data_IF_765422453668
#
_entry.id   IF_765422453668
#
_cell.length_a   1.000
_cell.length_b   1.000
_cell.length_c   1.000
_cell.angle_alpha   90.00
_cell.angle_beta   90.00
_cell.angle_gamma   90.00
#
_symmetry.space_group_name_H-M   'P 1'
#
loop_
_entity.id
_entity.type
_entity.pdbx_description
1 polymer ?
#
# COMPACT_ATOMS: atom_id res chain seq x y z
N UNK A 1 -2.15 -46.05 -23.94
CA UNK A 1 -1.40 -45.28 -23.30
C UNK A 1 -1.88 -45.30 -21.86
N UNK A 2 -0.98 -45.17 -20.97
CA UNK A 2 -1.61 -45.17 -19.22
C UNK A 2 -1.40 -44.04 -19.27
N UNK A 3 -2.53 -43.62 -18.07
CA UNK A 3 -2.32 -42.15 -17.54
C UNK A 3 -2.20 -42.73 -16.02
N UNK A 4 -0.97 -42.30 -15.27
CA UNK A 4 -0.16 -42.71 -14.22
C UNK A 4 -0.91 -41.82 -13.38
N UNK A 5 -2.21 -42.21 -12.80
CA UNK A 5 -2.93 -41.54 -11.46
C UNK A 5 -1.92 -41.47 -10.27
N UNK A 6 -0.58 -40.43 -9.91
CA UNK A 6 -0.37 -39.98 -9.31
C UNK A 6 -1.05 -40.23 -8.00
N UNK A 7 -0.96 -41.17 -6.83
CA UNK A 7 -1.32 -41.73 -5.48
C UNK A 7 -0.76 -39.97 -4.19
N UNK A 8 -1.36 -39.24 -3.91
CA UNK A 8 -0.89 -38.57 -2.86
C UNK A 8 -0.98 -39.20 -1.91
N UNK A 9 0.42 -39.16 -1.15
CA UNK A 9 1.14 -40.69 0.20
C UNK A 9 1.20 -39.01 1.09
N UNK A 10 0.08 -38.65 2.41
CA UNK A 10 0.58 -38.49 3.44
C UNK A 10 1.74 -39.36 4.55
N UNK A 11 3.19 -38.95 4.58
CA UNK A 11 4.11 -39.77 5.08
C UNK A 11 5.41 -38.78 4.65
N UNK A 12 6.39 -39.06 5.73
CA UNK A 12 7.44 -38.92 6.02
C UNK A 12 8.45 -39.49 4.52
N UNK A 13 9.35 -38.73 4.01
CA UNK A 13 10.54 -39.13 3.02
C UNK A 13 10.04 -39.35 1.88
N UNK A 14 8.71 -38.55 0.99
CA UNK A 14 8.52 -38.22 -0.35
C UNK A 14 9.52 -38.29 -1.34
N UNK A 15 10.68 -37.18 -1.11
CA UNK A 15 11.54 -37.10 -1.90
C UNK A 15 12.73 -38.17 -1.81
N UNK A 16 12.47 -39.33 -0.88
CA UNK A 16 13.70 -40.55 -0.86
C UNK A 16 13.05 -41.09 -1.84
N UNK A 17 12.11 -40.93 -2.55
CA UNK A 17 11.83 -42.42 -3.63
C UNK A 17 11.71 -41.09 -5.18
N UNK A 18 12.40 -40.70 -5.32
CA UNK A 18 12.30 -39.46 -6.39
C UNK A 18 13.86 -39.12 -7.12
N UNK A 19 13.99 -39.51 -7.90
CA UNK A 19 15.20 -39.71 -8.64
C UNK A 19 15.78 -38.27 -9.07
N UNK A 20 16.63 -37.32 -8.10
CA UNK A 20 16.96 -36.10 -8.42
C UNK A 20 18.89 -36.56 -8.99
N UNK A 21 18.41 -35.87 -10.93
CA UNK A 21 20.35 -36.22 -10.96
C UNK A 21 21.19 -35.18 -10.19
N UNK A 22 22.47 -35.33 -10.20
CA UNK A 22 23.59 -34.25 -9.53
C UNK A 22 23.30 -33.25 -10.54
N UNK A 23 23.58 -32.00 -10.07
CA UNK A 23 23.52 -30.69 -10.53
C UNK A 23 22.17 -30.33 -11.26
N UNK A 24 20.98 -31.35 -10.90
CA UNK A 24 19.94 -30.75 -10.95
C UNK A 24 19.14 -29.65 -10.95
N UNK A 25 18.82 -28.35 -11.18
CA UNK A 25 18.16 -26.92 -10.32
C UNK A 25 16.87 -27.36 -10.20
N UNK A 26 16.23 -27.30 -9.06
CA UNK A 26 15.23 -27.15 -8.55
C UNK A 26 14.28 -25.89 -7.90
N UNK A 27 13.22 -25.87 -8.67
CA UNK A 27 12.75 -24.51 -8.16
C UNK A 27 11.31 -25.14 -7.58
N UNK A 28 10.90 -24.60 -6.06
CA UNK A 28 9.75 -25.15 -5.04
C UNK A 28 8.60 -23.77 -5.03
N UNK A 29 7.32 -24.42 -5.36
CA UNK A 29 6.53 -23.49 -5.67
C UNK A 29 5.60 -24.00 -3.93
N UNK A 30 4.89 -22.58 -3.39
CA UNK A 30 4.22 -22.92 -2.42
C UNK A 30 2.90 -22.59 -2.69
N UNK A 31 2.09 -22.88 -2.24
CA UNK A 31 0.65 -22.31 -2.10
C UNK A 31 0.11 -22.12 -0.50
N UNK A 32 0.60 -21.20 -0.28
CA UNK A 32 0.80 -21.08 1.40
C UNK A 32 -1.61 -20.96 1.79
N UNK A 33 -1.20 -21.93 2.72
CA UNK A 33 -2.60 -21.90 3.33
C UNK A 33 -2.85 -21.62 4.94
N UNK A 34 -3.31 -21.45 5.84
CA UNK A 34 -3.19 -21.48 7.39
C UNK A 34 -3.18 -22.25 8.25
N UNK A 35 -3.15 -23.45 7.30
CA UNK A 35 -3.54 -25.16 8.49
C UNK A 35 -2.43 -25.57 7.38
N UNK A 36 -2.34 -25.44 6.16
CA UNK A 36 -1.47 -26.52 5.22
C UNK A 36 -1.09 -25.39 4.27
N UNK A 37 0.46 -26.38 3.51
CA UNK A 37 1.14 -25.83 2.55
C UNK A 37 0.88 -26.54 1.45
N UNK A 38 0.35 -26.74 0.36
CA UNK A 38 0.66 -27.27 -1.01
C UNK A 38 1.80 -26.50 -1.72
N UNK A 39 2.79 -27.97 -2.08
CA UNK A 39 4.30 -27.74 -2.53
C UNK A 39 4.23 -28.88 -3.93
N UNK A 40 4.76 -27.86 -4.40
CA UNK A 40 5.85 -28.63 -6.05
C UNK A 40 7.02 -28.24 -6.24
N UNK A 41 7.90 -29.18 -6.32
CA UNK A 41 9.12 -29.14 -7.26
C UNK A 41 9.39 -29.26 -8.71
N UNK A 42 9.67 -28.69 -9.47
CA UNK A 42 9.95 -28.70 -10.51
C UNK A 42 11.27 -28.43 -10.82
N UNK A 43 11.60 -29.00 -11.92
CA UNK A 43 12.88 -29.74 -12.93
C UNK A 43 13.24 -28.41 -13.79
N UNK A 44 13.98 -27.77 -13.63
CA UNK A 44 14.13 -26.30 -14.93
C UNK A 44 15.20 -27.27 -16.01
N UNK A 45 15.45 -28.35 -16.03
CA UNK A 45 16.47 -29.25 -16.67
C UNK A 45 15.54 -30.69 -17.13
N UNK A 46 14.83 -31.16 -16.34
CA UNK A 46 13.79 -31.84 -17.32
C UNK A 46 12.53 -31.03 -18.03
N UNK A 47 12.44 -29.72 -17.55
CA UNK A 47 11.25 -28.78 -17.67
C UNK A 47 9.83 -29.66 -17.24
N UNK A 48 9.65 -30.59 -16.11
CA UNK A 48 8.58 -30.87 -15.55
C UNK A 48 8.68 -31.28 -14.44
N UNK A 49 7.51 -31.24 -13.44
CA UNK A 49 7.16 -31.72 -12.47
C UNK A 49 7.63 -32.63 -11.49
N UNK A 50 8.82 -33.05 -10.92
CA UNK A 50 8.99 -33.68 -9.92
C UNK A 50 8.01 -34.51 -8.98
N UNK A 51 8.10 -33.71 -8.07
CA UNK A 51 7.34 -34.13 -6.97
C UNK A 51 5.93 -33.01 -6.69
N UNK A 52 4.84 -33.58 -5.89
CA UNK A 52 4.15 -32.31 -5.26
C UNK A 52 3.57 -33.26 -3.90
N UNK A 53 3.13 -32.52 -3.09
CA UNK A 53 2.77 -32.67 -1.87
C UNK A 53 1.88 -31.55 -0.76
N UNK A 54 1.14 -32.08 0.29
CA UNK A 54 0.28 -31.27 0.76
C UNK A 54 0.75 -31.47 2.56
N UNK A 55 1.31 -30.72 3.48
CA UNK A 55 2.18 -30.34 4.55
C UNK A 55 1.49 -29.79 5.37
N UNK A 56 1.87 -29.84 6.81
CA UNK A 56 1.22 -28.72 7.34
C UNK A 56 2.38 -27.58 7.12
N UNK A 57 1.07 -26.08 7.96
CA UNK A 57 1.95 -24.79 7.49
C UNK A 57 2.99 -24.81 8.43
N UNK A 58 4.13 -25.23 8.43
CA UNK A 58 5.40 -25.16 9.75
C UNK A 58 6.62 -24.99 8.58
N UNK A 59 7.43 -24.00 8.76
CA UNK A 59 8.49 -23.76 7.79
C UNK A 59 9.61 -24.88 8.14
N UNK A 60 9.63 -25.75 9.44
CA UNK A 60 10.76 -26.79 9.82
C UNK A 60 10.27 -28.18 8.96
N UNK A 61 8.71 -28.23 8.99
CA UNK A 61 8.18 -29.40 8.46
C UNK A 61 8.55 -29.33 6.79
N UNK A 62 8.67 -28.35 5.80
CA UNK A 62 8.61 -28.22 4.74
C UNK A 62 10.61 -28.37 4.37
N UNK A 63 11.46 -27.56 5.37
CA UNK A 63 12.97 -27.55 5.37
C UNK A 63 13.27 -29.25 5.62
N UNK A 64 12.68 -29.52 6.62
CA UNK A 64 13.59 -31.70 6.45
C UNK A 64 12.69 -32.16 5.27
N UNK A 65 11.74 -31.66 4.42
CA UNK A 65 11.06 -32.21 3.57
C UNK A 65 12.16 -32.01 2.20
N UNK A 66 12.57 -30.68 2.01
CA UNK A 66 13.50 -30.54 0.86
C UNK A 66 15.37 -30.77 1.05
N UNK A 67 15.22 -30.99 2.52
CA UNK A 67 16.50 -31.29 3.10
C UNK A 67 17.32 -32.27 2.19
N UNK A 68 16.58 -33.50 1.30
CA UNK A 68 17.77 -34.06 0.81
C UNK A 68 17.83 -33.44 -0.54
N UNK A 69 17.43 -32.61 -1.33
CA UNK A 69 17.78 -31.87 -2.68
C UNK A 69 18.20 -30.83 -2.49
N UNK A 70 18.48 -30.09 -0.94
CA UNK A 70 19.05 -28.70 -0.54
C UNK A 70 19.53 -28.07 -1.61
N UNK A 71 21.00 -28.35 -1.68
CA UNK A 71 22.04 -27.83 -2.15
C UNK A 71 21.67 -27.77 -3.95
N UNK A 72 20.36 -28.43 -4.50
CA UNK A 72 19.91 -28.24 -5.45
C UNK A 72 18.76 -27.39 -5.89
N UNK A 73 17.90 -27.35 -4.73
CA UNK A 73 17.23 -25.94 -4.63
C UNK A 73 17.49 -24.70 -4.96
N UNK A 74 16.97 -24.21 -6.40
CA UNK A 74 18.07 -22.96 -6.93
C UNK A 74 16.66 -21.82 -5.99
N UNK A 75 15.15 -21.83 -6.00
CA UNK A 75 14.46 -21.07 -5.75
C UNK A 75 13.24 -21.55 -5.00
N UNK A 76 12.63 -20.96 -3.95
CA UNK A 76 11.57 -21.30 -3.10
C UNK A 76 10.70 -20.36 -3.16
N UNK A 77 9.69 -20.37 -4.14
CA UNK A 77 8.57 -18.87 -4.16
C UNK A 77 7.08 -19.35 -4.07
N UNK A 78 6.34 -18.16 -3.10
CA UNK A 78 5.27 -18.31 -2.90
C UNK A 78 4.55 -17.08 -2.84
N UNK A 79 3.41 -16.99 -3.16
CA UNK A 79 2.14 -15.48 -3.10
C UNK A 79 2.21 -14.44 -2.10
N UNK A 80 2.60 -13.43 -2.17
CA UNK A 80 2.32 -12.64 -1.11
C UNK A 80 1.00 -12.48 -0.81
N UNK A 81 0.06 -13.13 0.58
CA UNK A 81 -1.27 -13.36 1.09
C UNK A 81 -1.15 -12.80 2.05
N UNK A 82 -2.11 -13.21 3.19
CA UNK A 82 -2.77 -13.23 4.47
C UNK A 82 -1.26 -13.88 5.39
N UNK A 83 -0.96 -15.17 5.08
CA UNK A 83 0.12 -15.75 5.47
C UNK A 83 1.42 -14.89 5.71
N UNK A 84 2.00 -13.47 5.04
CA UNK A 84 2.37 -12.75 5.53
C UNK A 84 3.96 -13.10 4.95
N UNK A 85 5.12 -12.77 5.76
CA UNK A 85 6.47 -12.60 5.50
C UNK A 85 7.21 -13.89 6.37
N UNK A 86 6.49 -14.42 7.26
CA UNK A 86 6.90 -14.95 8.13
C UNK A 86 7.92 -16.29 7.67
N UNK A 87 7.51 -17.20 6.72
CA UNK A 87 7.81 -18.40 6.20
C UNK A 87 9.12 -18.10 5.35
N UNK A 88 9.14 -16.45 4.74
CA UNK A 88 10.14 -16.61 3.81
C UNK A 88 11.52 -15.85 4.79
N UNK A 89 11.45 -15.65 5.91
CA UNK A 89 12.52 -15.12 6.75
C UNK A 89 12.52 -16.25 7.50
N UNK A 90 11.78 -17.41 8.11
CA UNK A 90 12.56 -18.41 8.41
C UNK A 90 13.32 -19.08 7.33
N UNK A 91 12.88 -19.27 6.55
CA UNK A 91 13.34 -19.97 5.06
C UNK A 91 14.88 -19.48 4.54
N UNK A 92 14.81 -18.00 4.65
CA UNK A 92 16.24 -17.08 4.62
C UNK A 92 17.57 -17.07 5.66
N UNK A 93 16.83 -17.27 6.89
CA UNK A 93 17.54 -17.20 8.31
C UNK A 93 18.24 -18.83 8.29
N UNK A 94 17.71 -19.64 7.74
CA UNK A 94 18.11 -21.45 7.55
C UNK A 94 18.79 -21.57 6.05
N UNK A 95 19.19 -20.64 5.57
CA UNK A 95 19.82 -20.51 4.47
C UNK A 95 19.59 -20.83 2.85
N UNK A 96 17.81 -21.09 3.17
CA UNK A 96 16.83 -21.25 1.75
C UNK A 96 17.11 -20.32 0.71
N UNK A 97 16.83 -20.35 -0.53
CA UNK A 97 16.53 -19.25 -1.63
C UNK A 97 15.54 -19.21 -1.74
N UNK A 98 14.32 -18.61 -0.24
CA UNK A 98 13.25 -18.16 -0.50
C UNK A 98 12.79 -16.51 -1.25
N UNK A 99 12.02 -16.68 -1.98
CA UNK A 99 11.40 -15.42 -2.48
C UNK A 99 9.86 -15.41 -2.26
N UNK A 100 9.14 -14.32 -1.93
CA UNK A 100 7.92 -13.81 -1.73
C UNK A 100 7.81 -12.98 -3.47
N UNK A 101 6.36 -13.50 -4.05
CA UNK A 101 6.57 -12.75 -5.59
C UNK A 101 4.89 -12.31 -5.44
N UNK A 102 4.54 -11.07 -6.06
CA UNK A 102 3.10 -10.50 -6.35
C UNK A 102 2.14 -11.31 -7.07
N UNK A 103 1.03 -12.00 -6.62
CA UNK A 103 0.06 -12.53 -7.78
C UNK A 103 -0.84 -11.53 -8.63
N UNK A 104 -0.17 -10.14 -8.42
CA UNK A 104 -0.77 -8.78 -9.77
C UNK A 104 -0.06 -9.24 -10.60
N UNK A 105 0.94 -10.02 -10.72
CA UNK A 105 2.26 -10.15 -11.70
C UNK A 105 1.93 -11.35 -12.19
N UNK A 106 1.88 -12.36 -11.79
CA UNK A 106 1.81 -13.92 -11.54
C UNK A 106 1.38 -14.21 -13.16
N UNK A 107 1.63 -14.17 -14.32
CA UNK A 107 0.82 -14.46 -15.62
C UNK A 107 -0.09 -15.46 -15.61
N UNK A 108 -1.55 -15.22 -16.54
CA UNK A 108 -2.91 -15.80 -16.03
C UNK A 108 -2.54 -16.79 -17.06
N UNK A 109 -2.80 -18.00 -17.25
CA UNK A 109 -2.99 -18.68 -18.44
C UNK A 109 -4.08 -18.32 -19.11
N UNK A 110 -4.13 -18.97 -20.16
CA UNK A 110 -5.38 -18.13 -21.41
C UNK A 110 -6.71 -18.66 -21.34
N UNK A 111 -6.58 -20.33 -20.76
CA UNK A 111 -7.69 -21.43 -20.91
C UNK A 111 -7.83 -21.50 -18.97
N UNK A 112 -8.57 -21.26 -18.90
CA UNK A 112 -9.20 -21.53 -17.20
C UNK A 112 -9.23 -23.42 -17.10
N UNK A 113 -8.26 -23.38 -16.79
CA UNK A 113 -8.18 -25.01 -16.12
C UNK A 113 -8.99 -24.72 -15.04
N UNK A 114 -9.51 -25.67 -14.19
CA UNK A 114 -9.96 -25.90 -12.34
C UNK A 114 -9.24 -25.04 -11.83
N UNK A 115 -9.87 -24.16 -10.85
CA UNK A 115 -9.22 -23.58 -10.13
C UNK A 115 -8.64 -24.37 -8.73
N UNK A 116 -7.32 -24.65 -8.57
CA UNK A 116 -7.38 -25.75 -7.79
C UNK A 116 -6.12 -25.21 -6.98
N UNK A 117 -5.76 -25.70 -5.90
CA UNK A 117 -4.30 -25.19 -5.02
C UNK A 117 -3.05 -25.92 -5.58
N UNK A 118 -3.26 -27.20 -5.78
CA UNK A 118 -2.16 -27.84 -6.12
C UNK A 118 -1.43 -27.30 -7.63
N UNK A 119 -2.26 -27.06 -8.64
CA UNK A 119 -2.66 -26.48 -9.53
C UNK A 119 -1.30 -24.84 -9.64
N UNK A 120 -1.61 -24.36 -8.61
CA UNK A 120 -1.37 -23.37 -8.33
C UNK A 120 0.13 -22.93 -7.82
N UNK A 121 0.83 -23.87 -6.94
CA UNK A 121 1.72 -24.38 -6.16
C UNK A 121 2.62 -24.89 -7.33
N UNK A 122 1.80 -25.62 -8.68
CA UNK A 122 3.00 -26.04 -9.75
C UNK A 122 3.23 -24.77 -10.69
N UNK A 123 2.45 -24.11 -11.19
CA UNK A 123 2.49 -22.75 -11.83
C UNK A 123 3.53 -22.28 -11.26
N UNK A 124 3.42 -22.01 -9.66
CA UNK A 124 4.55 -21.07 -9.21
C UNK A 124 6.26 -21.80 -9.40
N UNK A 125 6.21 -22.78 -9.02
CA UNK A 125 7.44 -23.39 -9.58
C UNK A 125 8.00 -23.52 -10.90
N UNK A 126 7.04 -23.58 -11.93
CA UNK A 126 7.40 -23.72 -13.20
C UNK A 126 7.43 -22.05 -13.73
N UNK A 127 7.10 -21.12 -13.33
CA UNK A 127 7.07 -19.84 -14.03
C UNK A 127 8.63 -19.05 -13.00
N UNK A 128 8.76 -20.26 -12.11
CA UNK A 128 9.94 -19.90 -10.85
C UNK A 128 11.15 -20.02 -11.77
N UNK A 129 10.78 -21.00 -12.71
CA UNK A 129 12.15 -21.85 -13.27
C UNK A 129 12.37 -21.11 -14.30
N UNK A 130 11.23 -20.50 -14.91
CA UNK A 130 11.40 -19.49 -16.50
C UNK A 130 11.50 -17.88 -15.60
N UNK A 131 11.47 -17.48 -14.91
CA UNK A 131 12.30 -16.55 -14.25
C UNK A 131 11.38 -15.40 -14.39
N UNK A 132 9.76 -15.81 -14.69
CA UNK A 132 8.41 -14.96 -14.85
C UNK A 132 8.41 -14.18 -13.99
N UNK A 133 8.51 -14.82 -12.84
CA UNK A 133 7.75 -14.06 -11.70
C UNK A 133 8.85 -12.87 -11.36
N UNK A 134 7.65 -11.87 -10.37
CA UNK A 134 8.49 -10.27 -9.55
C UNK A 134 8.70 -10.86 -8.16
N UNK A 135 9.71 -10.59 -8.01
CA UNK A 135 9.85 -10.49 -6.34
C UNK A 135 9.22 -9.22 -5.64
N UNK A 136 8.47 -9.48 -4.64
CA UNK A 136 8.37 -8.61 -3.69
C UNK A 136 9.07 -8.35 -2.63
N UNK A 137 9.26 -7.00 -1.84
CA UNK A 137 10.44 -6.94 -1.14
C UNK A 137 9.75 -7.43 0.12
N UNK A 138 10.41 -8.57 0.89
CA UNK A 138 10.23 -9.06 2.22
C UNK A 138 10.87 -8.30 3.21
N UNK A 139 9.84 -7.60 3.41
CA UNK A 139 10.21 -6.35 5.57
C UNK A 139 10.84 -7.65 6.05
N UNK A 140 11.69 -6.49 6.93
CA UNK A 140 12.41 -7.16 8.11
C UNK A 140 11.29 -7.15 9.15
N UNK A 141 11.49 -7.97 10.40
CA UNK A 141 10.29 -7.93 11.49
C UNK A 141 9.83 -6.79 12.05
N UNK A 142 11.28 -5.66 12.32
CA UNK A 142 11.13 -4.78 12.88
C UNK A 142 10.44 -3.78 12.01
N UNK A 143 10.81 -4.11 10.44
CA UNK A 143 9.89 -2.89 9.05
C UNK A 143 8.47 -3.41 9.36
N UNK A 144 7.91 -4.21 9.69
CA UNK A 144 6.67 -4.69 9.57
C UNK A 144 6.23 -4.74 10.83
N UNK A 145 7.14 -4.48 12.01
CA UNK A 145 5.72 -3.83 13.48
C UNK A 145 5.79 -2.27 13.14
N UNK A 146 6.70 -1.64 12.80
CA UNK A 146 6.71 -0.24 12.84
C UNK A 146 5.73 -0.01 11.67
N UNK A 147 5.30 -0.64 10.75
CA UNK A 147 4.21 -0.19 10.02
C UNK A 147 3.02 -0.79 10.68
N UNK A 148 2.74 -1.25 11.36
CA UNK A 148 1.73 -1.96 12.08
C UNK A 148 1.00 -0.61 13.20
N UNK A 149 2.16 -0.45 13.40
CA UNK A 149 2.01 1.17 13.92
C UNK A 149 1.18 2.37 13.60
N UNK A 150 1.62 2.44 12.62
CA UNK A 150 0.98 3.67 11.17
C UNK A 150 -0.45 3.04 10.50
N UNK A 151 -0.45 2.19 10.63
CA UNK A 151 -1.67 0.91 10.21
C UNK A 151 -2.73 0.95 11.30
N UNK A 152 -2.51 0.74 12.22
CA UNK A 152 -3.01 0.57 13.53
C UNK A 152 -4.13 2.37 13.68
N UNK A 153 -3.27 3.25 13.28
CA UNK A 153 -3.82 4.95 13.77
C UNK A 153 -4.73 4.56 12.18
N UNK A 154 -4.21 4.33 11.20
CA UNK A 154 -5.51 4.42 9.86
C UNK A 154 -6.46 3.91 10.24
N UNK A 155 -6.31 2.52 10.80
CA UNK A 155 -7.59 1.52 11.10
C UNK A 155 -8.50 2.47 12.42
N UNK A 156 -8.31 3.14 13.29
CA UNK A 156 -8.43 3.91 13.99
C UNK A 156 -9.54 5.10 13.47
N UNK A 157 -8.34 5.76 12.74
CA UNK A 157 -9.03 6.93 12.11
C UNK A 157 -10.11 6.63 10.68
N UNK A 158 -10.18 5.68 10.27
CA UNK A 158 -11.64 4.94 9.81
C UNK A 158 -12.82 5.08 10.40
N UNK A 159 -12.61 4.20 11.75
CA UNK A 159 -13.73 4.25 12.59
C UNK A 159 -13.91 5.40 12.83
N UNK A 160 -13.88 6.40 13.63
CA UNK A 160 -13.79 8.12 14.10
C UNK A 160 -14.29 8.38 12.63
N UNK A 161 -14.01 8.37 11.10
CA UNK A 161 -15.06 8.47 9.92
C UNK A 161 -16.28 7.85 9.88
N UNK A 162 -16.38 6.59 9.92
CA UNK A 162 -17.25 5.35 9.92
C UNK A 162 -18.29 6.23 11.09
N UNK A 163 -17.97 6.43 12.52
CA UNK A 163 -19.01 6.88 13.65
C UNK A 163 -19.57 7.89 12.87
N UNK A 164 -19.01 8.94 12.73
CA UNK A 164 -19.45 10.38 12.01
C UNK A 164 -20.41 10.51 11.09
N UNK A 165 -20.08 9.56 10.26
CA UNK A 165 -21.21 9.35 8.92
C UNK A 165 -22.37 8.50 9.55
N UNK A 166 -22.13 7.56 10.20
CA UNK A 166 -23.34 6.89 11.41
C UNK A 166 -24.44 8.02 11.55
N UNK A 167 -23.98 8.59 12.65
CA UNK A 167 -24.34 10.01 13.36
C UNK A 167 -25.10 10.45 12.55
N UNK A 168 -24.41 11.11 11.28
CA UNK A 168 -24.88 11.69 10.94
C UNK A 168 -26.46 11.42 9.94
N UNK A 169 -26.30 10.15 9.84
CA UNK A 169 -27.25 9.61 8.82
C UNK A 169 -27.86 9.46 9.86
N UNK A 170 -27.91 8.91 10.97
CA UNK A 170 -29.02 8.75 12.27
C UNK A 170 -29.67 10.22 12.56
N UNK A 171 -28.98 11.20 12.20
CA UNK A 171 -30.02 12.59 12.13
C UNK A 171 -30.90 13.02 11.05
N UNK A 172 -30.39 12.66 10.02
CA UNK A 172 -31.15 12.83 8.51
C UNK A 172 -32.34 11.70 8.71
N UNK A 173 -32.18 10.89 8.78
CA UNK A 173 -33.01 9.27 9.16
C UNK A 173 -34.25 9.75 9.86
N UNK A 174 -34.09 10.34 11.27
CA UNK A 174 -35.11 10.75 12.05
C UNK A 174 -35.56 12.09 11.98
N UNK A 175 -35.30 12.96 10.93
CA UNK A 175 -35.42 14.19 10.44
C UNK A 175 -35.28 15.33 11.42
N UNK A 176 -33.70 15.45 12.14
CA UNK A 176 -33.32 15.96 13.35
C UNK A 176 -32.26 16.92 12.21
N UNK A 177 -32.42 17.98 12.83
CA UNK A 177 -31.52 19.24 12.58
C UNK A 177 -29.63 18.93 12.64
N UNK A 178 -28.99 18.89 11.65
CA UNK A 178 -27.53 18.94 12.29
C UNK A 178 -27.44 20.22 13.35
N UNK A 179 -27.12 20.36 14.63
CA UNK A 179 -25.82 21.59 15.41
C UNK A 179 -25.12 22.45 14.70
N UNK A 180 -25.01 23.71 14.84
CA UNK A 180 -23.71 24.36 14.25
C UNK A 180 -22.58 23.89 14.57
N UNK A 181 -21.75 24.06 13.71
CA UNK A 181 -20.12 23.80 13.26
C UNK A 181 -20.42 21.88 13.45
N UNK A 182 -21.04 21.51 12.95
CA UNK A 182 -21.04 19.58 13.23
C UNK A 182 -20.28 19.23 11.92
N UNK A 183 -20.13 20.28 10.90
CA UNK A 183 -19.46 20.31 9.52
C UNK A 183 -18.25 19.97 9.94
N UNK A 184 -17.65 20.53 11.53
CA UNK A 184 -15.79 20.41 11.59
C UNK A 184 -15.95 19.47 13.27
N UNK A 185 -17.72 18.91 13.35
CA UNK A 185 -17.30 18.28 14.56
C UNK A 185 -16.63 19.32 15.78
N UNK A 186 -16.80 20.46 16.28
CA UNK A 186 -16.63 21.13 17.24
C UNK A 186 -17.05 20.61 18.77
N UNK A 187 -16.38 20.49 20.04
CA UNK A 187 -16.23 20.28 21.21
C UNK A 187 -18.12 21.19 21.12
N UNK A 188 -18.35 21.67 21.05
CA UNK A 188 -19.76 22.75 21.10
C UNK A 188 -20.88 21.98 20.34
N UNK A 189 -20.26 21.79 19.01
CA UNK A 189 -21.43 20.76 18.06
C UNK A 189 -21.58 19.19 18.67
N UNK A 190 -20.91 18.67 19.49
CA UNK A 190 -20.89 17.24 19.80
C UNK A 190 -21.42 17.47 20.95
N UNK A 191 -20.86 18.33 22.07
CA UNK A 191 -22.33 18.69 23.27
C UNK A 191 -23.54 18.47 23.02
N UNK A 192 -23.46 19.72 21.75
CA UNK A 192 -25.21 19.77 21.40
C UNK A 192 -25.89 18.44 20.79
N UNK A 193 -25.61 17.81 19.95
CA UNK A 193 -25.88 16.16 20.01
C UNK A 193 -26.55 15.32 21.28
N UNK A 194 -25.25 15.91 22.40
CA UNK A 194 -25.91 15.21 23.77
C UNK A 194 -26.95 16.19 24.63
N UNK A 195 -27.34 17.00 24.13
CA UNK A 195 -28.41 17.63 24.80
C UNK A 195 -29.72 17.51 23.54
N UNK A 196 -29.78 17.41 22.48
CA UNK A 196 -30.86 17.17 21.85
C UNK A 196 -32.05 16.20 22.47
N UNK A 197 -33.82 17.22 22.52
CA UNK A 197 -34.28 16.62 23.05
C UNK A 197 -35.00 15.22 22.50
N UNK A 198 -35.02 13.97 22.69
CA UNK A 198 -35.17 12.76 22.50
C UNK A 198 -35.84 11.71 22.85
N UNK A 199 -36.82 11.36 22.30
CA UNK A 199 -37.35 10.25 22.63
C UNK A 199 -36.33 9.00 23.86
N UNK A 200 -36.78 8.24 24.50
CA UNK A 200 -36.04 7.59 25.29
C UNK A 200 -35.10 6.32 24.38
N UNK A 201 -35.53 5.54 23.01
CA UNK A 201 -34.66 4.67 22.49
C UNK A 201 -33.76 5.06 21.53
N UNK A 202 -34.30 6.63 20.74
CA UNK A 202 -33.61 7.50 19.68
C UNK A 202 -32.49 7.95 20.89
N UNK A 203 -32.61 8.51 22.14
CA UNK A 203 -31.26 9.07 23.06
C UNK A 203 -30.71 8.22 23.64
N UNK A 204 -31.20 6.77 23.56
CA UNK A 204 -30.20 5.64 23.78
C UNK A 204 -29.23 5.47 22.54
N UNK A 205 -29.76 5.38 21.61
CA UNK A 205 -28.91 4.83 20.55
C UNK A 205 -28.14 6.02 19.95
N UNK A 206 -28.36 7.40 20.47
CA UNK A 206 -27.47 8.69 19.75
C UNK A 206 -26.30 8.82 21.05
N UNK A 207 -26.50 8.50 22.06
CA UNK A 207 -25.71 8.44 22.93
C UNK A 207 -24.92 7.07 22.99
N UNK A 208 -24.91 6.09 22.40
CA UNK A 208 -23.75 4.76 21.58
C UNK A 208 -22.74 5.46 20.74
N UNK A 209 -23.78 6.47 19.80
CA UNK A 209 -22.57 6.58 18.58
C UNK A 209 -21.70 7.67 19.32
N UNK A 210 -22.26 8.64 20.17
CA UNK A 210 -21.43 9.78 20.89
C UNK A 210 -20.32 9.06 21.84
N UNK A 211 -20.63 7.67 22.68
CA UNK A 211 -19.78 7.46 23.28
C UNK A 211 -18.87 6.85 22.44
N UNK A 212 -18.85 6.10 21.13
CA UNK A 212 -17.85 5.25 20.20
C UNK A 212 -17.18 6.16 19.79
N UNK A 213 -18.16 7.36 19.16
CA UNK A 213 -16.70 8.42 19.18
C UNK A 213 -15.97 9.05 19.81
N UNK A 214 -16.18 9.64 21.37
CA UNK A 214 -15.14 9.60 22.13
C UNK A 214 -14.22 8.58 22.62
N UNK A 215 -14.28 7.83 22.63
CA UNK A 215 -13.48 6.55 22.80
C UNK A 215 -12.75 5.96 21.22
N UNK A 216 -13.43 6.11 20.14
CA UNK A 216 -12.26 5.82 18.73
C UNK A 216 -11.31 7.30 18.58
N UNK A 217 -11.72 8.81 19.15
CA UNK A 217 -11.38 9.92 19.45
C UNK A 217 -9.86 9.40 19.95
N UNK A 218 -10.09 9.00 21.54
CA UNK A 218 -8.89 8.95 22.44
C UNK A 218 -8.04 8.07 21.86
N UNK A 219 -8.60 6.77 21.02
CA UNK A 219 -7.59 5.87 20.91
C UNK A 219 -7.03 6.42 19.83
N UNK A 220 -7.27 7.45 18.91
CA UNK A 220 -6.64 8.21 17.88
C UNK A 220 -5.57 8.86 18.23
N UNK A 221 -5.85 9.58 19.57
CA UNK A 221 -4.92 10.71 19.63
C UNK A 221 -3.62 9.81 20.52
N UNK A 222 -3.73 8.92 21.10
CA UNK A 222 -3.00 7.52 21.48
C UNK A 222 -2.27 6.90 20.74
N UNK A 223 -2.67 6.43 19.16
CA UNK A 223 -2.43 5.86 18.50
C UNK A 223 -1.48 6.98 17.76
N UNK A 224 -1.59 7.85 17.49
CA UNK A 224 -0.91 9.13 17.06
C UNK A 224 0.41 10.10 17.67
N UNK A 225 0.17 9.57 19.25
CA UNK A 225 1.37 9.68 19.92
C UNK A 225 1.97 8.82 20.05
N UNK A 226 1.85 7.46 19.84
CA UNK A 226 2.57 6.34 20.12
C UNK A 226 3.74 6.33 18.24
N UNK A 227 3.01 7.17 16.95
CA UNK A 227 3.14 7.42 15.61
C UNK A 227 4.18 8.42 16.04
N UNK A 228 4.08 9.10 16.73
CA UNK A 228 5.30 10.29 16.89
C UNK A 228 6.22 9.97 17.49
N UNK A 229 5.98 9.41 18.70
CA UNK A 229 7.48 8.68 19.41
C UNK A 229 8.45 7.72 18.11
N UNK A 230 7.70 6.80 17.63
CA UNK A 230 8.15 6.45 16.42
C UNK A 230 9.14 7.40 15.32
N UNK A 231 8.43 8.57 15.33
CA UNK A 231 9.19 9.07 14.13
C UNK A 231 10.14 9.86 14.96
N UNK A 232 10.38 10.05 16.06
CA UNK A 232 11.65 11.05 17.01
C UNK A 232 12.79 9.61 17.16
N UNK A 233 12.53 8.52 16.77
CA UNK A 233 13.90 7.50 17.39
C UNK A 233 15.21 7.75 16.03
N UNK A 234 16.11 7.06 16.05
CA UNK A 234 17.08 7.13 15.16
C UNK A 234 17.00 6.69 14.30
N UNK A 235 16.45 6.02 13.81
CA UNK A 235 15.87 4.99 13.13
C UNK A 235 15.25 6.30 11.57
N UNK A 236 14.21 6.53 12.28
CA UNK A 236 13.46 7.83 11.43
C UNK A 236 13.42 9.54 11.48
N UNK A 237 14.44 9.76 12.65
CA UNK A 237 14.41 11.23 12.80
C UNK A 237 14.66 11.69 11.53
N UNK A 238 15.93 11.98 11.30
CA UNK A 238 16.34 12.47 10.37
C UNK A 238 15.49 12.74 9.00
N UNK A 239 15.13 11.52 8.55
CA UNK A 239 14.43 11.79 7.18
C UNK A 239 12.55 11.68 7.66
N UNK A 240 12.38 12.11 8.46
CA UNK A 240 10.71 12.48 9.05
C UNK A 240 11.06 14.19 8.70
N UNK A 241 11.96 14.80 9.58
CA UNK A 241 12.60 16.08 9.33
C UNK A 241 12.68 16.45 8.17
N UNK A 242 13.59 15.68 7.17
CA UNK A 242 13.39 15.88 6.22
C UNK A 242 12.47 16.00 4.75
N UNK A 243 11.25 15.18 5.46
CA UNK A 243 10.37 14.53 4.25
C UNK A 243 9.36 15.81 4.64
N UNK A 244 9.42 16.05 5.72
CA UNK A 244 8.44 17.10 6.52
C UNK A 244 8.61 18.72 6.02
N UNK A 245 9.77 19.30 5.05
CA UNK A 245 9.77 20.38 3.88
C UNK A 245 9.08 20.68 2.99
N UNK A 246 8.14 20.07 2.61
CA UNK A 246 6.97 20.48 1.25
C UNK A 246 6.10 21.07 2.60
N UNK A 247 5.52 22.35 1.75
CA UNK A 247 4.13 22.71 2.25
C UNK A 247 2.98 21.93 2.08
N UNK A 248 2.27 20.97 3.55
CA UNK A 248 1.15 20.60 3.43
C UNK A 248 2.01 19.20 3.99
N UNK A 249 3.28 18.86 3.68
CA UNK A 249 3.70 17.69 4.20
C UNK A 249 3.77 17.54 5.75
N UNK A 250 3.03 16.86 6.59
CA UNK A 250 3.41 16.94 8.15
C UNK A 250 3.55 15.40 8.60
N UNK A 251 4.04 15.42 9.69
CA UNK A 251 4.81 13.99 10.22
C UNK A 251 4.20 12.78 9.85
N UNK A 252 2.56 12.75 9.92
CA UNK A 252 1.60 11.66 9.48
C UNK A 252 2.09 11.25 8.26
N UNK A 253 2.49 11.95 7.03
CA UNK A 253 2.68 11.87 5.74
C UNK A 253 4.20 11.27 5.98
N UNK A 254 4.93 12.15 6.42
CA UNK A 254 6.35 11.77 6.24
C UNK A 254 6.53 10.21 6.48
N UNK A 255 5.84 10.17 8.06
CA UNK A 255 6.49 9.09 8.43
C UNK A 255 5.97 7.64 8.04
N UNK A 256 4.40 8.16 7.09
CA UNK A 256 3.74 7.20 6.08
C UNK A 256 4.60 6.74 5.60
N UNK A 257 4.77 7.98 4.38
CA UNK A 257 5.73 7.26 3.37
C UNK A 257 6.85 6.54 3.36
N UNK A 258 7.71 6.55 4.57
CA UNK A 258 8.78 5.89 4.97
C UNK A 258 8.34 4.68 5.32
N UNK A 259 7.60 4.40 6.49
CA UNK A 259 6.64 3.12 6.75
C UNK A 259 6.24 2.10 5.54
N UNK A 260 5.36 2.76 4.85
CA UNK A 260 4.73 1.73 3.76
C UNK A 260 5.45 1.43 2.43
N UNK A 261 6.83 2.44 2.77
CA UNK A 261 7.66 2.27 0.94
C UNK A 261 8.84 1.86 1.78
N UNK A 262 9.62 1.33 3.14
CA UNK A 262 10.81 0.99 3.22
C UNK A 262 11.56 0.90 1.89
N UNK A 263 12.78 1.16 2.11
CA UNK A 263 14.28 0.81 1.72
C UNK A 263 13.55 1.71 0.11
N UNK A 264 13.75 2.91 0.64
CA UNK A 264 12.92 4.40 -1.09
C UNK A 264 14.48 3.71 -2.15
N UNK A 265 15.53 3.29 -1.58
CA UNK A 265 16.57 3.52 -2.77
C UNK A 265 16.34 1.74 -3.63
N UNK A 266 15.56 0.85 -3.36
CA UNK A 266 15.08 -0.20 -4.18
C UNK A 266 14.51 -0.10 -5.69
N UNK A 267 13.81 1.85 -5.60
CA UNK A 267 13.08 2.50 -6.45
C UNK A 267 14.25 2.81 -7.61
N UNK A 268 14.17 1.96 -8.66
CA UNK A 268 14.97 2.37 -9.85
C UNK A 268 14.42 3.68 -10.11
N UNK A 269 13.21 4.29 -9.87
CA UNK A 269 12.98 5.74 -10.60
C UNK A 269 11.67 6.27 -9.87
N UNK A 270 11.59 7.26 -9.74
CA UNK A 270 9.46 7.76 -9.48
C UNK A 270 8.61 7.52 -10.23
N UNK A 271 9.17 7.00 -11.43
CA UNK A 271 7.70 6.25 -12.18
C UNK A 271 7.06 5.58 -11.37
N UNK A 272 8.56 4.11 -10.59
CA UNK A 272 7.84 2.90 -9.85
C UNK A 272 6.99 3.51 -8.45
N UNK A 273 7.97 4.13 -8.18
CA UNK A 273 6.87 5.14 -6.72
C UNK A 273 5.33 5.69 -6.89
N UNK A 274 5.07 5.80 -8.28
CA UNK A 274 4.34 6.79 -8.58
C UNK A 274 2.79 5.43 -8.96
N UNK A 275 3.49 4.43 -9.51
CA UNK A 275 2.67 3.00 -9.94
C UNK A 275 2.41 2.12 -8.59
N UNK A 276 3.16 2.23 -7.68
CA UNK A 276 3.05 1.65 -6.57
C UNK A 276 2.40 1.71 -5.30
N UNK A 277 1.89 3.31 -5.73
CA UNK A 277 0.71 4.72 -4.98
C UNK A 277 -0.33 4.37 -5.90
N UNK A 278 -0.53 3.75 -6.87
CA UNK A 278 -1.34 3.65 -7.83
C UNK A 278 -2.06 5.11 -8.03
N UNK A 279 -0.95 6.09 -8.28
CA UNK A 279 -1.05 7.90 -8.39
C UNK A 279 -0.86 7.75 -9.89
N UNK A 280 -0.47 6.37 -10.85
CA UNK A 280 -0.45 6.41 -12.24
C UNK A 280 -1.62 6.19 -13.12
N UNK A 281 -2.07 6.71 -14.04
CA UNK A 281 -3.15 6.67 -14.68
C UNK A 281 -2.94 4.72 -15.36
N UNK A 282 -3.94 4.06 -15.61
CA UNK A 282 -3.78 3.25 -16.70
C UNK A 282 -3.99 3.15 -18.21
N UNK A 283 -3.40 3.45 -18.41
CA UNK A 283 -3.24 3.62 -20.24
C UNK A 283 -3.64 2.08 -21.49
N UNK A 284 -4.64 1.99 -21.57
CA UNK A 284 -4.45 1.13 -22.76
C UNK A 284 -4.67 1.58 -24.55
N UNK A 285 -3.80 0.90 -24.64
CA UNK A 285 -3.44 1.40 -25.76
C UNK A 285 -3.80 0.08 -27.27
N UNK A 286 -4.27 0.14 -28.37
CA UNK A 286 -4.41 -0.96 -29.04
C UNK A 286 -4.17 -0.01 -30.49
N UNK A 287 -3.70 -0.43 -30.99
CA UNK A 287 -3.01 -0.01 -32.32
C UNK A 287 -2.87 1.36 -32.42
N UNK A 288 -3.95 2.62 -32.84
CA UNK A 288 -3.68 4.00 -33.07
C UNK A 288 -4.64 4.76 -32.14
N UNK A 289 -5.28 4.04 -31.06
CA UNK A 289 -5.91 4.18 -29.95
C UNK A 289 -5.49 3.99 -28.67
N UNK A 290 -4.65 5.47 -28.20
CA UNK A 290 -4.47 5.64 -26.36
C UNK A 290 -5.81 6.07 -25.43
N UNK A 291 -6.54 5.19 -25.37
CA UNK A 291 -7.18 5.23 -23.57
C UNK A 291 -6.75 5.39 -22.32
N UNK A 292 -6.48 6.63 -21.68
CA UNK A 292 -7.00 6.35 -20.28
C UNK A 292 -8.21 5.69 -19.72
N UNK A 293 -7.78 4.47 -19.40
CA UNK A 293 -8.32 3.88 -18.29
C UNK A 293 -8.76 3.36 -16.98
N UNK A 294 -8.87 4.61 -16.01
CA UNK A 294 -8.91 5.44 -14.60
C UNK A 294 -7.74 4.90 -14.29
N UNK A 295 -7.73 4.55 -12.92
CA UNK A 295 -6.15 4.19 -12.45
C UNK A 295 -6.18 3.02 -11.87
N UNK A 296 -4.79 2.35 -11.66
CA UNK A 296 -4.43 1.12 -11.20
C UNK A 296 -5.37 0.54 -10.15
N UNK A 297 -6.32 -0.26 -9.78
CA UNK A 297 -6.44 -0.51 -8.64
C UNK A 297 -6.45 -1.04 -8.05
N UNK A 298 -4.86 -1.54 -7.86
CA UNK A 298 -3.88 -2.14 -6.33
C UNK A 298 -3.26 -0.93 -5.90
N UNK A 299 -2.03 -1.08 -5.23
CA UNK A 299 -0.79 -0.71 -4.23
C UNK A 299 -1.22 0.29 -3.33
N UNK A 300 -0.83 1.00 -2.72
CA UNK A 300 -1.22 1.74 -1.25
C UNK A 300 -1.72 2.92 -1.50
N UNK A 301 -2.95 2.37 -0.92
CA UNK A 301 -4.67 3.49 -0.85
C UNK A 301 -4.16 4.10 0.34
N UNK A 302 -3.80 4.02 1.35
CA UNK A 302 -4.18 4.23 2.66
C UNK A 302 -2.48 6.12 2.14
N UNK A 303 -1.33 5.55 2.10
CA UNK A 303 -0.63 6.37 1.73
C UNK A 303 -1.00 7.55 0.23
N UNK A 304 -1.48 6.48 -0.64
CA UNK A 304 -2.21 8.01 -1.14
C UNK A 304 -3.41 8.47 -1.14
N UNK A 305 -4.05 8.36 -0.10
CA UNK A 305 -4.79 9.08 0.26
C UNK A 305 -4.62 10.30 1.13
N UNK A 306 -3.28 9.90 2.01
CA UNK A 306 -2.97 11.02 2.59
C UNK A 306 -1.95 12.07 1.67
N UNK A 307 -1.14 11.70 0.37
CA UNK A 307 -0.36 12.37 -0.39
C UNK A 307 -1.39 13.50 -1.30
N UNK A 308 -2.38 12.79 -1.15
CA UNK A 308 -3.92 13.79 -2.23
C UNK A 308 -4.17 14.85 -1.25
N UNK A 309 -4.33 14.37 0.17
CA UNK A 309 -4.89 15.56 1.18
C UNK A 309 -3.22 16.55 1.27
N UNK A 310 -2.81 16.13 1.41
CA UNK A 310 -0.73 16.81 1.65
C UNK A 310 -0.84 17.58 0.27
N UNK A 311 -1.12 17.29 -0.86
CA UNK A 311 -1.58 18.04 -1.92
C UNK A 311 -2.25 19.17 -2.43
N UNK A 312 -3.19 18.58 -1.49
CA UNK A 312 -4.00 20.15 -1.41
C UNK A 312 -2.93 21.14 -0.74
N UNK A 313 -2.74 20.95 0.31
CA UNK A 313 -1.95 21.69 1.02
C UNK A 313 -0.76 22.21 0.58
N UNK A 314 -0.17 21.52 0.16
CA UNK A 314 0.94 22.23 -0.76
C UNK A 314 0.49 22.79 -1.81
N UNK A 315 -0.29 22.62 -2.91
CA UNK A 315 -0.87 23.69 -3.42
C UNK A 315 -1.15 25.04 -2.83
N UNK A 316 -1.98 25.27 -1.81
CA UNK A 316 -2.26 26.44 -0.74
C UNK A 316 -0.98 27.10 -0.40
N UNK A 317 0.15 26.37 0.05
CA UNK A 317 0.66 26.98 0.76
C UNK A 317 2.27 27.31 -0.06
N UNK A 318 2.72 26.75 -1.02
CA UNK A 318 3.54 26.49 -2.18
C UNK A 318 3.57 27.12 -3.45
N UNK A 319 3.95 28.33 -4.24
CA UNK A 319 3.20 29.07 -5.32
C UNK A 319 3.58 28.20 -6.64
N UNK A 320 4.95 27.29 -6.42
CA UNK A 320 5.11 26.86 -7.55
C UNK A 320 4.26 25.35 -7.62
N UNK A 321 3.93 24.68 -6.54
CA UNK A 321 2.95 23.54 -6.61
C UNK A 321 1.63 23.94 -6.81
N UNK A 322 1.14 25.36 -6.71
CA UNK A 322 0.04 25.87 -7.33
C UNK A 322 0.05 25.90 -8.53
N UNK A 323 1.28 26.60 -9.07
CA UNK A 323 1.30 27.09 -11.07
C UNK A 323 1.53 25.34 -11.46
N UNK A 324 1.93 24.25 -10.71
CA UNK A 324 2.00 23.25 -11.53
C UNK A 324 0.16 22.65 -11.37
N UNK A 325 -0.01 22.77 -10.29
CA UNK A 325 -1.53 22.33 -9.91
C UNK A 325 -2.78 23.11 -11.14
N UNK A 326 -1.90 24.43 -11.45
CA UNK A 326 -2.81 24.74 -12.63
C UNK A 326 -2.90 24.58 -14.10
N UNK A 327 -1.35 23.99 -14.04
CA UNK A 327 -0.57 23.62 -15.85
C UNK A 327 -1.91 22.07 -15.98
N UNK A 328 -1.61 21.45 -14.42
CA UNK A 328 -1.98 20.01 -14.67
C UNK A 328 -3.85 20.42 -14.96
N UNK A 329 -4.42 21.13 -14.00
CA UNK A 329 -6.20 21.28 -14.50
C UNK A 329 -5.98 21.87 -15.74
N UNK A 330 -5.78 22.91 -16.59
CA UNK A 330 -5.26 23.23 -17.91
C UNK A 330 -5.16 21.49 -19.00
N UNK A 331 -4.54 20.57 -18.24
CA UNK A 331 -4.24 19.99 -19.51
C UNK A 331 -4.93 18.80 -19.28
N UNK A 332 -6.08 18.55 -17.97
CA UNK A 332 -6.77 17.23 -17.48
C UNK A 332 -8.06 17.66 -17.65
N UNK A 333 -8.51 18.66 -17.63
CA UNK A 333 -9.70 19.37 -17.77
C UNK A 333 -10.48 18.85 -16.40
N UNK A 334 -10.22 18.74 -15.10
CA UNK A 334 -10.56 18.08 -13.72
C UNK A 334 -9.56 17.80 -12.78
N UNK A 335 -10.13 19.05 -11.70
CA UNK A 335 -9.82 18.83 -10.59
C UNK A 335 -9.17 17.66 -9.63
N UNK A 336 -9.83 16.97 -9.71
CA UNK A 336 -9.58 15.44 -9.12
C UNK A 336 -8.26 14.83 -10.11
N UNK A 337 -7.96 14.89 -11.11
CA UNK A 337 -7.78 14.58 -12.02
C UNK A 337 -5.66 15.21 -11.51
N UNK A 338 -6.39 16.70 -11.95
CA UNK A 338 -4.63 17.31 -11.18
C UNK A 338 -4.46 17.24 -10.18
N UNK A 339 -5.02 17.20 -9.31
CA UNK A 339 -5.02 17.05 -7.70
C UNK A 339 -3.69 15.30 -7.88
N UNK A 340 -4.62 14.73 -8.48
CA UNK A 340 -3.56 12.91 -8.01
C UNK A 340 -2.25 13.58 -9.06
N UNK A 341 -2.32 13.83 -9.76
CA UNK A 341 -1.00 13.93 -10.68
C UNK A 341 0.05 14.86 -10.21
N UNK A 342 -0.64 15.94 -8.99
CA UNK A 342 0.18 16.74 -8.02
C UNK A 342 0.31 15.89 -7.14
N UNK A 343 -0.26 14.77 -6.58
CA UNK A 343 0.14 14.06 -5.14
C UNK A 343 1.03 13.13 -6.22
N UNK A 344 1.53 12.77 -7.19
CA UNK A 344 1.97 11.59 -7.44
C UNK A 344 3.31 12.63 -7.92
N UNK A 345 3.90 13.78 -8.22
CA UNK A 345 4.54 14.63 -8.27
C UNK A 345 5.45 14.81 -6.76
N UNK A 346 4.73 15.30 -5.66
CA UNK A 346 5.28 15.48 -4.31
C UNK A 346 5.75 14.04 -3.56
N UNK A 347 4.46 12.67 -4.38
CA UNK A 347 5.78 11.30 -4.09
C UNK A 347 6.94 11.24 -4.66
N UNK A 348 7.03 11.75 -5.85
CA UNK A 348 8.82 11.40 -6.65
C UNK A 348 8.91 12.72 -5.58
N UNK A 349 8.96 13.64 -5.15
CA UNK A 349 9.90 14.62 -4.09
C UNK A 349 10.46 14.21 -3.43
N UNK A 350 9.53 13.39 -2.54
CA UNK A 350 9.82 12.58 -1.10
C UNK A 350 10.77 11.77 -1.41
N UNK A 351 10.47 10.73 -2.55
CA UNK A 351 11.10 10.02 -2.21
C UNK A 351 12.76 10.21 -3.08
N UNK A 352 12.92 11.58 -3.89
CA UNK A 352 14.09 11.86 -4.34
C UNK A 352 14.58 11.97 -3.21
N UNK A 353 14.37 13.46 -2.44
CA UNK A 353 14.22 14.37 -1.27
C UNK A 353 15.24 12.92 -0.36
N UNK A 354 14.69 12.11 -0.16
CA UNK A 354 14.89 10.80 0.68
C UNK A 354 16.43 10.02 0.09
N UNK A 355 16.43 9.79 -1.29
CA UNK A 355 16.82 9.27 -1.68
C UNK A 355 18.76 9.70 -1.76
N UNK A 356 18.31 10.99 -2.17
CA UNK A 356 19.69 11.95 -2.48
C UNK A 356 19.93 12.80 -0.90
N UNK A 357 19.20 12.64 -0.25
CA UNK A 357 19.44 13.15 1.64
C UNK A 357 19.56 14.42 1.33
N UNK A 358 18.63 15.22 0.53
CA UNK A 358 18.86 16.25 0.10
C UNK A 358 17.82 17.18 0.96
N UNK A 359 17.21 18.71 0.85
CA UNK A 359 16.35 19.18 1.86
C UNK A 359 15.03 19.80 0.64
N UNK A 360 13.85 20.04 0.95
CA UNK A 360 12.83 20.38 -0.02
C UNK A 360 13.35 21.93 -1.04
N UNK A 361 13.56 21.78 -2.26
CA UNK A 361 13.59 22.87 -2.86
C UNK A 361 12.48 22.62 -4.05
N UNK A 362 11.64 24.02 -4.04
CA UNK A 362 10.51 24.34 -4.96
C UNK A 362 11.13 23.83 -6.84
N UNK A 363 12.35 24.05 -6.98
CA UNK A 363 13.00 24.17 -8.56
C UNK A 363 12.95 22.37 -8.75
N UNK A 364 12.75 21.67 -7.49
CA UNK A 364 12.40 19.82 -8.05
C UNK A 364 11.53 19.92 -9.31
N UNK A 365 10.31 20.84 -9.25
CA UNK A 365 9.17 20.75 -9.86
C UNK A 365 9.44 21.20 -11.65
N UNK A 366 10.43 21.48 -11.95
CA UNK A 366 11.13 21.90 -13.30
C UNK A 366 9.81 22.91 -14.06
N UNK A 367 9.85 23.78 -13.40
CA UNK A 367 8.84 25.06 -13.85
C UNK A 367 9.55 25.90 -15.02
N UNK A 368 9.25 26.24 -15.84
CA UNK A 368 9.65 27.39 -16.66
C UNK A 368 9.83 28.37 -16.12
N UNK A 369 10.74 29.26 -15.62
CA UNK A 369 10.82 30.75 -14.89
C UNK A 369 9.83 31.66 -15.28
N UNK A 370 10.02 31.78 -16.42
CA UNK A 370 8.89 32.86 -16.86
C UNK A 370 7.21 32.61 -17.13
N UNK A 371 6.93 31.12 -16.74
CA UNK A 371 5.67 30.49 -16.11
C UNK A 371 5.09 31.22 -14.66
N UNK A 372 6.52 31.04 -13.60
CA UNK A 372 6.27 31.06 -12.43
C UNK A 372 6.15 32.72 -12.36
N UNK A 373 6.82 33.84 -12.85
CA UNK A 373 6.73 35.19 -13.12
C UNK A 373 5.38 35.64 -13.34
N UNK A 374 4.79 34.57 -14.48
CA UNK A 374 3.63 35.25 -15.14
C UNK A 374 2.69 35.31 -13.79
N UNK A 375 2.67 34.06 -13.39
CA UNK A 375 1.44 33.02 -12.27
C UNK A 375 1.80 34.09 -10.83
N UNK A 376 3.26 34.26 -10.55
CA UNK A 376 3.29 35.56 -9.48
C UNK A 376 2.31 37.06 -9.36
N UNK A 377 1.84 37.40 -10.73
CA UNK A 377 2.06 38.54 -10.78
C UNK A 377 0.13 38.29 -11.40
N UNK A 378 -0.10 37.23 -11.35
CA UNK A 378 -2.02 36.94 -11.36
C UNK A 378 -2.38 36.95 -10.23
N UNK A 379 -1.58 35.83 -9.14
CA UNK A 379 -1.84 36.35 -7.81
C UNK A 379 -1.44 37.33 -7.01
N UNK A 380 -0.73 38.14 -7.11
CA UNK A 380 -0.61 39.59 -6.73
C UNK A 380 -1.72 39.60 -6.70
N UNK A 381 -2.35 40.07 -8.15
CA UNK A 381 -3.55 40.89 -8.73
C UNK A 381 -4.54 40.41 -8.27
N UNK A 382 -4.80 38.94 -7.99
CA UNK A 382 -6.46 38.32 -7.26
C UNK A 382 -6.49 38.86 -5.80
N UNK A 383 -5.06 38.81 -4.96
CA UNK A 383 -5.29 39.40 -3.82
C UNK A 383 -5.99 40.75 -3.40
N UNK A 384 -5.22 41.81 -4.45
CA UNK A 384 -5.28 43.30 -4.56
C UNK A 384 -6.72 43.56 -4.39
N UNK A 385 -7.71 42.24 -5.69
CA UNK A 385 -8.79 42.64 -5.61
C UNK A 385 -10.24 42.16 -4.84
N UNK A 386 -9.51 41.40 -3.74
CA UNK A 386 -9.84 41.19 -2.28
C UNK A 386 -9.73 42.07 -1.36
N UNK A 387 -9.21 42.63 -1.40
CA UNK A 387 -8.53 44.13 -0.74
C UNK A 387 -9.52 45.16 -0.50
N UNK A 388 -9.75 45.43 -2.09
CA UNK A 388 -10.72 46.35 -2.42
C UNK A 388 -11.73 45.78 -2.39
N UNK A 389 -12.46 44.97 -2.20
CA UNK A 389 -14.02 44.27 -2.20
C UNK A 389 -14.30 44.22 -0.90
N UNK A 390 -13.19 43.77 0.29
CA UNK A 390 -13.49 44.49 1.89
C UNK A 390 -13.61 45.69 2.24
N UNK A 391 -13.45 46.62 1.84
CA UNK A 391 -13.33 48.01 1.93
C UNK A 391 -14.04 49.21 1.51
N UNK A 392 -15.12 48.40 0.71
CA UNK A 392 -15.82 48.98 -0.03
C UNK A 392 -17.57 48.23 0.69
#
# INVERSE_FOLDING_TARGET
>A
MGTIKQRTRRGKGILRGVHIEEGERLYVGIDTHKKDYHCAVWSKDRDALVVSWVGPAQAEALMRRLEPCGGQVARIVYEAGPTGFALARRLAQAGWPAQVVSAAHTPEAPVQEDKCDRLDAKKLAQYASKNLLRAVYVLTEQEEWDREVFRSRDRICRQVRRIKQQTKAFLLFHGLSEPAGLKNWSLEAVAALGSLELAGPLRFALNELLSDLAYHKARLLEATGRLKALSLTDRYRESCERLCGPPGVGLIIAIGFLLELPRLERFASGRQVGRILALSPRIRSSGQTRREVGRHRGGQGRLRSLLIEGAWGWRRRDPMAFAQYNRLLANTGSPYKAITALARKLAIILWKMETSKTPYCPGLLNIPAGVFEGMKRKAAKASGRRGARASA
#
